data_IF_586945355156
#
_entry.id   IF_586945355156
#
_cell.length_a   1.000
_cell.length_b   1.000
_cell.length_c   1.000
_cell.angle_alpha   90.00
_cell.angle_beta   90.00
_cell.angle_gamma   90.00
#
_symmetry.space_group_name_H-M   'P 1'
#
loop_
_entity.id
_entity.type
_entity.pdbx_description
1 polymer ?
#
# COMPACT_ATOMS: atom_id res chain seq x y z
N UNK A 1 15.67 37.05 25.36
CA UNK A 1 14.65 36.61 25.72
C UNK A 1 14.49 34.84 24.86
N UNK A 2 15.39 35.09 23.71
CA UNK A 2 14.74 34.49 23.11
C UNK A 2 16.20 32.79 23.17
N UNK A 3 17.18 32.27 23.97
CA UNK A 3 17.47 31.30 24.80
C UNK A 3 16.31 30.88 25.58
N UNK A 4 15.56 31.72 26.35
CA UNK A 4 14.60 31.14 27.36
C UNK A 4 13.17 30.09 26.72
N UNK A 5 12.83 31.25 25.19
CA UNK A 5 11.52 30.52 24.73
C UNK A 5 12.64 29.20 23.93
N UNK A 6 13.84 29.45 23.35
CA UNK A 6 14.13 28.27 22.95
C UNK A 6 14.53 26.86 23.65
N UNK A 7 14.57 27.15 24.96
CA UNK A 7 14.47 26.02 26.25
C UNK A 7 13.20 25.58 26.69
N UNK A 8 12.42 26.71 26.84
CA UNK A 8 11.02 25.86 26.92
C UNK A 8 10.40 25.36 26.35
N UNK A 9 10.88 25.38 24.30
CA UNK A 9 10.07 24.69 23.29
C UNK A 9 10.99 23.79 22.78
N UNK A 10 12.01 23.23 23.35
CA UNK A 10 12.91 22.37 23.54
C UNK A 10 12.29 20.91 24.56
N UNK A 11 11.99 21.25 25.39
CA UNK A 11 11.43 20.44 26.51
C UNK A 11 10.13 20.27 26.02
N UNK A 12 9.12 21.27 25.59
CA UNK A 12 8.08 21.05 25.11
C UNK A 12 8.15 20.12 24.08
N UNK A 13 9.18 19.79 23.12
CA UNK A 13 9.25 19.14 21.90
C UNK A 13 9.75 17.35 22.45
N UNK A 14 10.26 17.68 23.64
CA UNK A 14 11.01 16.35 24.25
C UNK A 14 9.91 15.55 25.23
N UNK A 15 8.77 16.06 25.54
CA UNK A 15 7.38 15.85 26.19
C UNK A 15 6.05 14.89 25.05
N UNK A 16 6.82 15.80 23.83
CA UNK A 16 5.42 15.60 23.39
C UNK A 16 6.22 14.42 21.95
N UNK A 17 7.53 14.09 21.83
CA UNK A 17 8.45 13.22 21.37
C UNK A 17 8.14 11.66 22.33
N UNK A 18 8.82 12.26 23.45
CA UNK A 18 8.72 11.51 24.64
C UNK A 18 8.11 11.36 25.67
N UNK A 19 7.05 11.58 26.02
CA UNK A 19 5.97 11.76 27.27
C UNK A 19 6.73 10.66 27.94
N UNK A 20 6.98 11.71 29.33
CA UNK A 20 7.18 11.17 30.88
C UNK A 20 5.52 10.53 31.02
N UNK A 21 6.08 9.73 32.15
CA UNK A 21 5.13 9.14 33.05
C UNK A 21 3.73 9.83 33.60
N UNK A 22 4.10 11.25 33.77
CA UNK A 22 3.48 12.38 34.65
C UNK A 22 2.31 12.36 33.57
N UNK A 23 2.85 12.75 32.33
CA UNK A 23 1.85 13.11 31.02
C UNK A 23 0.91 11.97 31.08
N UNK A 24 1.64 11.36 30.85
CA UNK A 24 0.76 9.59 30.42
C UNK A 24 -0.08 9.70 31.33
N UNK A 25 0.19 9.46 32.53
CA UNK A 25 -0.64 9.49 33.43
C UNK A 25 -2.53 10.71 33.81
N UNK A 26 -1.91 11.81 33.35
CA UNK A 26 -2.65 13.37 32.91
C UNK A 26 -3.19 12.53 31.54
N UNK A 27 -3.10 11.67 31.03
CA UNK A 27 -4.28 11.64 29.30
C UNK A 27 -3.10 12.61 28.47
N UNK A 28 -2.03 12.89 28.69
CA UNK A 28 -1.68 14.28 28.05
C UNK A 28 -0.56 13.11 26.72
N UNK A 29 -1.31 12.13 26.20
CA UNK A 29 -0.91 11.38 25.29
C UNK A 29 -1.42 11.66 23.45
N UNK A 30 -0.50 11.41 22.39
CA UNK A 30 -1.39 11.81 21.47
C UNK A 30 -2.33 10.70 21.00
N UNK A 31 -2.32 9.60 21.53
CA UNK A 31 -3.82 8.83 21.55
C UNK A 31 -4.94 9.15 22.55
N UNK A 32 -4.56 9.51 23.51
CA UNK A 32 -5.89 10.15 24.02
C UNK A 32 -6.54 11.36 23.44
N UNK A 33 -5.51 12.04 22.99
CA UNK A 33 -6.16 13.66 22.65
C UNK A 33 -6.94 13.33 21.27
N UNK A 34 -6.56 12.46 20.32
CA UNK A 34 -7.27 12.23 19.26
C UNK A 34 -8.31 10.79 19.34
N UNK A 35 -8.67 10.24 20.66
CA UNK A 35 -8.97 9.50 20.95
C UNK A 35 -10.54 8.90 19.91
N UNK A 36 -11.59 9.68 19.73
CA UNK A 36 -12.56 9.94 19.41
C UNK A 36 -12.44 9.92 17.36
N UNK A 37 -10.98 10.69 16.85
CA UNK A 37 -10.41 9.86 15.62
C UNK A 37 -9.96 8.92 15.28
N UNK A 38 -9.51 8.08 16.26
CA UNK A 38 -8.68 6.94 16.32
C UNK A 38 -9.61 5.43 16.21
N UNK A 39 -10.94 6.06 17.03
CA UNK A 39 -11.96 4.63 17.11
C UNK A 39 -11.28 3.68 18.62
N UNK A 40 -11.66 2.90 18.53
CA UNK A 40 -11.16 1.68 18.99
C UNK A 40 -10.61 0.25 18.44
N UNK A 41 -9.72 0.31 19.00
CA UNK A 41 -8.34 -0.91 18.33
C UNK A 41 -9.11 -2.27 18.03
N UNK A 42 -10.09 -2.32 19.01
CA UNK A 42 -10.33 -3.96 18.85
C UNK A 42 -11.98 -4.04 17.71
N UNK A 43 -12.06 -2.94 17.30
CA UNK A 43 -13.12 -3.07 16.25
C UNK A 43 -12.08 -3.18 14.91
N UNK A 44 -11.02 -2.33 14.66
CA UNK A 44 -10.28 -2.52 13.49
C UNK A 44 -9.25 -2.15 14.01
N UNK A 45 -8.24 -3.33 14.31
CA UNK A 45 -6.45 -2.93 14.57
C UNK A 45 -5.82 -2.35 13.62
N UNK A 46 -5.88 -3.00 12.54
CA UNK A 46 -4.97 -2.65 11.20
C UNK A 46 -5.55 -0.78 10.94
N UNK A 47 -7.04 -0.32 10.70
CA UNK A 47 -7.15 0.87 10.45
C UNK A 47 -6.42 1.92 11.71
N UNK A 48 -6.91 1.63 12.81
CA UNK A 48 -6.61 2.01 14.13
C UNK A 48 -5.04 2.21 14.40
N UNK A 49 -4.00 1.34 14.10
CA UNK A 49 -2.92 1.88 13.81
C UNK A 49 -2.37 2.83 12.65
N UNK A 50 -2.68 2.73 11.55
CA UNK A 50 -2.44 3.33 10.42
C UNK A 50 -2.97 4.48 10.51
N UNK A 51 -4.00 5.10 11.65
CA UNK A 51 -4.92 6.55 11.70
C UNK A 51 -3.26 6.98 12.96
N UNK A 52 -2.99 5.81 13.77
CA UNK A 52 -2.39 6.31 15.16
C UNK A 52 -0.91 6.81 14.73
N UNK A 53 -0.26 6.14 13.51
CA UNK A 53 1.09 6.57 12.97
C UNK A 53 1.09 7.54 12.67
N UNK A 54 -0.21 7.50 11.23
CA UNK A 54 -0.23 8.65 10.59
C UNK A 54 -0.10 10.25 11.58
N UNK A 55 -1.19 10.41 12.15
CA UNK A 55 -1.23 11.68 13.42
C UNK A 55 0.02 11.86 14.32
N UNK A 56 0.60 11.00 14.59
CA UNK A 56 1.70 10.60 15.53
C UNK A 56 3.05 11.61 14.30
N UNK A 57 3.17 10.84 13.84
CA UNK A 57 4.45 11.48 12.23
C UNK A 57 3.93 12.80 11.81
N UNK A 58 2.26 13.30 12.15
CA UNK A 58 1.88 14.64 11.00
C UNK A 58 2.49 16.04 12.50
N UNK A 59 1.95 15.32 13.65
CA UNK A 59 2.09 16.50 15.27
C UNK A 59 3.86 16.55 15.20
N UNK A 60 4.67 15.16 14.99
CA UNK A 60 6.13 15.25 14.95
C UNK A 60 6.98 16.17 14.10
N UNK A 61 6.76 16.12 12.88
CA UNK A 61 6.68 16.77 11.35
C UNK A 61 6.32 18.05 11.59
N UNK A 62 5.25 18.65 12.37
CA UNK A 62 5.18 20.04 12.73
C UNK A 62 6.07 20.78 13.62
N UNK A 63 6.58 20.01 14.31
CA UNK A 63 7.41 21.23 15.59
C UNK A 63 8.52 21.86 15.42
N UNK A 64 8.91 21.67 13.98
CA UNK A 64 9.93 22.65 13.40
C UNK A 64 8.72 23.65 13.25
N UNK A 65 7.83 23.91 12.76
CA UNK A 65 6.97 25.00 11.88
C UNK A 65 6.38 25.74 13.30
N UNK A 66 5.62 24.84 14.10
CA UNK A 66 5.85 25.66 15.32
C UNK A 66 6.75 26.64 16.02
N UNK A 67 7.80 25.83 15.93
CA UNK A 67 9.27 26.89 16.61
C UNK A 67 9.10 28.08 16.13
N UNK A 68 9.09 27.78 14.53
CA UNK A 68 9.29 29.16 13.55
C UNK A 68 8.41 30.24 14.16
N UNK A 69 7.19 29.52 14.50
CA UNK A 69 6.00 30.34 14.36
C UNK A 69 5.73 30.89 16.02
N UNK A 70 6.41 30.41 16.97
CA UNK A 70 6.30 30.15 18.74
C UNK A 70 7.44 31.48 18.11
N UNK A 71 8.78 31.32 17.74
CA UNK A 71 9.48 32.94 17.54
C UNK A 71 8.64 34.02 17.33
N UNK A 72 8.06 34.03 16.22
CA UNK A 72 7.59 34.98 15.37
C UNK A 72 6.75 35.67 16.11
N UNK A 73 5.88 34.77 16.94
CA UNK A 73 4.64 35.37 17.84
C UNK A 73 5.27 36.14 19.17
N UNK A 74 6.43 35.88 19.66
CA UNK A 74 7.08 36.18 20.66
C UNK A 74 7.89 37.37 20.22
N UNK A 75 7.60 37.87 18.80
CA UNK A 75 8.63 39.08 18.14
C UNK A 75 9.63 39.30 17.46
N UNK A 76 10.13 37.90 17.63
CA UNK A 76 11.88 38.16 16.74
C UNK A 76 11.61 38.03 14.84
N UNK A 77 12.40 38.86 14.62
CA UNK A 77 11.89 39.69 13.26
C UNK A 77 13.13 39.32 12.31
N UNK A 78 13.66 38.05 12.05
CA UNK A 78 14.75 37.83 11.40
C UNK A 78 14.42 37.87 9.74
N UNK A 79 15.41 38.07 9.03
CA UNK A 79 15.00 37.84 7.69
C UNK A 79 15.45 36.55 6.98
N UNK A 80 15.86 35.17 8.26
CA UNK A 80 15.68 34.14 7.60
C UNK A 80 14.72 33.14 8.20
N UNK A 81 13.66 34.34 8.85
CA UNK A 81 12.31 33.25 9.54
C UNK A 81 11.44 33.20 8.45
N UNK A 82 11.47 33.70 7.43
CA UNK A 82 10.43 33.02 5.91
C UNK A 82 10.87 32.63 5.27
N UNK A 83 12.17 31.87 5.67
CA UNK A 83 12.90 30.47 4.90
C UNK A 83 12.82 29.59 5.77
N UNK A 84 12.78 29.63 6.86
CA UNK A 84 12.53 28.62 7.56
C UNK A 84 11.31 27.94 8.07
N UNK A 85 10.24 28.94 7.76
CA UNK A 85 8.74 28.70 8.08
C UNK A 85 8.34 28.22 7.01
N UNK A 86 9.00 28.19 5.53
CA UNK A 86 8.37 27.69 4.66
C UNK A 86 9.52 26.43 4.41
N UNK A 87 10.31 25.88 4.74
CA UNK A 87 11.03 24.97 4.96
C UNK A 87 10.43 23.95 6.13
N UNK A 88 10.39 23.91 7.31
CA UNK A 88 9.59 23.98 7.97
C UNK A 88 7.87 23.32 7.99
N UNK A 89 7.04 23.87 6.76
CA UNK A 89 6.25 23.70 6.86
C UNK A 89 5.84 22.50 5.35
N UNK A 90 6.63 22.46 5.16
CA UNK A 90 7.89 21.87 3.66
C UNK A 90 7.11 20.09 3.92
N UNK A 91 7.66 19.60 5.42
CA UNK A 91 7.61 18.56 5.53
C UNK A 91 6.49 18.11 5.88
N UNK A 92 5.27 18.63 7.00
CA UNK A 92 4.23 18.25 7.43
C UNK A 92 3.43 18.07 5.92
N UNK A 93 3.54 19.29 5.22
CA UNK A 93 2.88 19.20 3.73
C UNK A 93 2.88 17.96 2.73
N UNK A 94 4.41 17.69 2.67
CA UNK A 94 4.72 16.09 2.35
C UNK A 94 3.90 14.86 2.23
N UNK A 95 3.58 14.83 4.02
CA UNK A 95 3.24 13.60 4.81
C UNK A 95 1.65 13.94 4.84
N UNK A 96 0.99 15.05 4.33
CA UNK A 96 -0.78 14.83 4.01
C UNK A 96 -0.73 15.01 2.24
N UNK A 97 0.07 14.45 1.31
CA UNK A 97 -0.04 13.99 0.40
C UNK A 97 -0.16 12.49 -0.13
N UNK A 98 -1.49 12.16 -0.42
CA UNK A 98 -1.80 10.64 -0.72
C UNK A 98 -0.81 10.29 -1.99
N UNK A 99 0.16 9.85 -1.75
CA UNK A 99 1.19 9.06 -2.88
C UNK A 99 1.13 7.44 -2.50
N UNK A 100 1.55 7.11 -4.01
CA UNK A 100 2.07 5.43 -3.61
C UNK A 100 3.89 5.45 -4.34
N UNK A 101 4.41 4.53 -3.39
CA UNK A 101 6.30 4.76 -3.19
C UNK A 101 6.22 3.14 -3.88
N UNK A 102 6.37 2.96 -5.36
CA UNK A 102 6.75 1.80 -5.76
C UNK A 102 8.88 1.75 -6.18
N UNK A 103 8.86 0.88 -5.32
CA UNK A 103 10.94 0.80 -5.73
C UNK A 103 10.86 0.23 -6.85
N UNK A 104 11.62 0.90 -7.85
CA UNK A 104 11.99 -0.22 -9.10
C UNK A 104 12.94 -0.88 -9.04
N UNK A 105 14.42 -0.29 -8.12
CA UNK A 105 15.37 -0.86 -7.54
C UNK A 105 15.98 -0.17 -6.59
N UNK A 106 17.57 -0.70 -5.86
CA UNK A 106 18.05 -0.28 -4.78
C UNK A 106 17.87 1.82 -4.68
N UNK A 107 18.32 1.84 -6.08
CA UNK A 107 18.66 3.50 -6.06
C UNK A 107 17.34 4.38 -6.87
N UNK A 108 16.37 3.53 -7.31
CA UNK A 108 15.60 4.24 -7.64
C UNK A 108 13.59 3.73 -8.01
N UNK A 109 12.89 4.68 -7.81
CA UNK A 109 11.64 4.58 -7.43
C UNK A 109 10.93 5.71 -8.31
N UNK A 110 9.54 5.17 -8.03
CA UNK A 110 8.56 5.62 -9.05
C UNK A 110 7.47 6.19 -8.07
N UNK A 111 7.50 7.40 -8.05
CA UNK A 111 5.91 7.98 -6.92
C UNK A 111 4.76 8.61 -8.14
N UNK A 112 3.64 7.79 -7.30
CA UNK A 112 2.53 8.29 -8.00
C UNK A 112 1.94 8.72 -7.13
N UNK A 113 1.77 9.97 -7.22
CA UNK A 113 0.00 10.80 -6.00
C UNK A 113 -0.97 11.17 -7.18
N UNK A 114 -1.85 11.85 -6.64
CA UNK A 114 -3.12 12.23 -7.71
C UNK A 114 -3.16 12.80 -9.10
N UNK A 115 -2.11 13.59 -9.41
CA UNK A 115 -2.11 13.87 -10.57
C UNK A 115 -0.86 14.41 -11.66
N UNK A 116 0.33 13.41 -10.50
CA UNK A 116 1.56 13.43 -11.31
C UNK A 116 2.24 12.04 -11.14
N UNK A 117 3.23 11.99 -11.39
CA UNK A 117 4.08 10.75 -11.94
C UNK A 117 5.17 11.20 -12.08
N UNK A 118 6.24 10.69 -10.97
CA UNK A 118 7.70 10.89 -11.08
C UNK A 118 8.18 9.65 -10.94
N UNK A 119 9.54 10.04 -11.34
CA UNK A 119 10.60 8.78 -11.72
C UNK A 119 11.78 9.70 -10.98
N UNK A 120 12.31 8.81 -9.77
CA UNK A 120 13.18 9.60 -9.00
C UNK A 120 14.06 8.51 -9.42
N UNK A 121 15.68 9.13 -9.66
CA UNK A 121 16.85 8.12 -10.44
C UNK A 121 17.77 9.08 -9.68
N UNK A 122 18.99 8.51 -9.32
CA UNK A 122 20.10 8.68 -8.63
C UNK A 122 20.52 10.67 -8.96
N UNK A 123 20.46 10.37 -10.27
CA UNK A 123 20.72 11.32 -11.29
C UNK A 123 20.18 12.18 -11.92
N UNK A 124 18.83 11.81 -12.03
CA UNK A 124 17.86 12.42 -12.57
C UNK A 124 16.36 12.35 -11.89
N UNK A 125 15.64 13.56 -12.17
CA UNK A 125 14.05 13.64 -11.82
C UNK A 125 13.71 13.54 -12.96
N UNK A 126 12.54 12.54 -14.02
CA UNK A 126 11.77 13.04 -14.48
C UNK A 126 10.00 13.08 -13.94
N UNK A 127 9.34 14.29 -14.28
CA UNK A 127 8.38 14.98 -13.34
C UNK A 127 6.83 14.94 -14.48
N UNK A 128 6.18 14.19 -14.85
CA UNK A 128 5.06 13.92 -15.28
C UNK A 128 3.75 14.67 -15.13
N UNK A 129 2.69 15.36 -15.31
CA UNK A 129 1.26 15.02 -15.07
C UNK A 129 0.43 13.88 -16.05
N UNK A 130 -0.04 13.07 -14.77
CA UNK A 130 -0.98 12.36 -15.39
C UNK A 130 -1.74 12.54 -16.62
N UNK A 131 -2.44 13.47 -16.69
CA UNK A 131 -3.61 13.75 -17.30
C UNK A 131 -3.00 14.31 -18.81
N UNK A 132 -1.36 14.53 -18.73
CA UNK A 132 -0.90 14.57 -20.11
C UNK A 132 0.52 13.82 -20.14
N UNK A 133 0.02 12.57 -20.22
CA UNK A 133 0.92 11.64 -20.40
C UNK A 133 -0.32 10.37 -20.64
N UNK A 134 0.35 9.12 -21.73
CA UNK A 134 -0.23 7.88 -21.55
C UNK A 134 0.76 6.71 -20.82
N UNK A 135 0.58 5.75 -20.57
CA UNK A 135 1.37 5.23 -19.67
C UNK A 135 1.34 3.64 -20.76
N UNK A 136 2.15 2.90 -21.62
CA UNK A 136 1.54 1.73 -22.41
C UNK A 136 2.91 0.34 -21.63
N UNK A 137 2.56 -0.85 -21.87
CA UNK A 137 3.10 -1.77 -21.69
C UNK A 137 3.79 -2.08 -22.91
N UNK A 138 5.27 -2.17 -22.54
CA UNK A 138 6.42 -2.19 -24.02
C UNK A 138 7.14 -3.32 -24.45
N UNK A 139 7.09 -4.17 -22.85
CA UNK A 139 7.51 -5.51 -23.05
C UNK A 139 7.41 -6.52 -21.29
N UNK A 140 7.15 -7.54 -21.55
CA UNK A 140 7.41 -8.21 -20.11
C UNK A 140 8.12 -9.55 -20.27
N UNK A 141 8.67 -9.95 -19.25
CA UNK A 141 9.66 -10.68 -18.87
C UNK A 141 9.43 -11.35 -17.76
N UNK A 142 9.06 -12.54 -17.65
CA UNK A 142 9.78 -13.94 -16.73
C UNK A 142 10.62 -14.42 -16.27
N UNK A 143 10.75 -14.59 -14.63
CA UNK A 143 12.00 -14.71 -14.38
C UNK A 143 11.81 -15.80 -12.90
N UNK A 144 11.90 -17.27 -12.77
CA UNK A 144 11.75 -18.20 -12.01
C UNK A 144 12.52 -18.16 -10.56
N UNK A 145 13.22 -17.06 -10.79
CA UNK A 145 14.15 -16.78 -9.53
C UNK A 145 14.07 -15.41 -8.75
N UNK A 146 13.08 -15.34 -7.64
CA UNK A 146 13.12 -14.19 -6.89
C UNK A 146 13.98 -13.83 -5.88
N UNK A 147 14.52 -12.72 -5.60
CA UNK A 147 15.03 -12.48 -4.36
C UNK A 147 14.22 -12.81 -3.25
N UNK A 148 12.98 -12.79 -3.62
CA UNK A 148 11.75 -12.63 -2.61
C UNK A 148 11.58 -13.91 -1.86
N UNK A 149 11.19 -15.12 -2.74
CA UNK A 149 11.65 -16.45 -2.59
C UNK A 149 10.16 -16.92 -3.26
N UNK A 150 9.73 -16.30 -4.70
CA UNK A 150 8.64 -16.97 -4.95
C UNK A 150 9.06 -17.47 -6.21
N UNK A 151 8.03 -18.44 -6.86
CA UNK A 151 8.75 -19.58 -7.91
C UNK A 151 8.53 -18.73 -8.95
N UNK A 152 8.00 -17.49 -9.22
CA UNK A 152 7.48 -17.18 -10.67
C UNK A 152 7.24 -15.33 -10.78
N UNK A 153 8.16 -14.63 -10.88
CA UNK A 153 8.11 -13.29 -10.79
C UNK A 153 8.28 -12.92 -12.04
N UNK A 154 6.87 -12.06 -12.60
CA UNK A 154 7.02 -11.29 -13.61
C UNK A 154 7.43 -9.59 -13.91
N UNK A 155 8.43 -9.09 -14.27
CA UNK A 155 8.56 -8.03 -14.64
C UNK A 155 8.19 -7.12 -16.40
N UNK A 156 7.63 -5.70 -16.02
CA UNK A 156 6.86 -5.05 -16.99
C UNK A 156 7.68 -3.92 -17.15
N UNK A 157 7.82 -3.52 -18.48
CA UNK A 157 8.80 -2.50 -19.02
C UNK A 157 7.16 -1.33 -19.31
N UNK A 158 7.30 -0.18 -18.70
CA UNK A 158 6.32 0.76 -18.89
C UNK A 158 6.98 1.91 -19.56
N UNK A 159 6.61 2.15 -20.38
CA UNK A 159 6.70 3.73 -21.42
C UNK A 159 5.69 4.83 -21.10
N UNK A 160 5.95 5.72 -20.40
CA UNK A 160 5.56 6.41 -20.13
C UNK A 160 6.19 7.39 -21.82
N UNK A 161 4.38 8.18 -22.27
CA UNK A 161 4.48 9.14 -23.63
C UNK A 161 3.67 10.11 -23.02
N UNK A 162 4.58 11.76 -22.99
CA UNK A 162 3.78 12.51 -22.68
C UNK A 162 3.43 13.41 -24.03
N UNK A 163 2.30 13.90 -23.76
CA UNK A 163 1.21 14.33 -24.60
C UNK A 163 1.89 15.82 -25.53
N UNK A 164 3.32 16.59 -24.21
CA UNK A 164 3.60 17.56 -24.49
C UNK A 164 5.33 17.25 -24.86
N UNK A 165 5.85 18.18 -26.14
CA UNK A 165 7.45 17.73 -26.57
C UNK A 165 8.20 18.34 -25.72
N UNK A 166 8.06 19.31 -24.67
CA UNK A 166 9.02 19.84 -23.71
C UNK A 166 9.41 18.80 -22.39
N UNK A 167 8.84 17.60 -22.22
CA UNK A 167 9.15 16.29 -21.76
C UNK A 167 9.83 15.45 -22.34
N UNK A 168 10.91 14.74 -22.21
CA UNK A 168 11.15 13.80 -22.59
C UNK A 168 10.52 12.25 -22.09
N UNK A 169 10.40 11.32 -23.50
CA UNK A 169 9.61 10.00 -22.89
C UNK A 169 10.53 9.56 -21.84
N UNK A 170 10.01 8.34 -21.08
CA UNK A 170 10.93 7.57 -20.32
C UNK A 170 10.45 6.37 -19.53
N UNK A 171 10.92 5.15 -19.46
CA UNK A 171 10.43 4.08 -18.78
C UNK A 171 11.04 3.61 -17.91
N UNK A 172 10.26 2.69 -16.99
CA UNK A 172 10.99 2.07 -16.19
C UNK A 172 10.01 0.84 -15.73
N UNK A 173 11.11 -0.37 -15.03
CA UNK A 173 10.61 -1.57 -15.22
C UNK A 173 10.29 -1.76 -13.93
N UNK A 174 9.37 -2.47 -13.58
CA UNK A 174 8.27 -2.98 -12.24
C UNK A 174 7.84 -4.43 -12.39
N UNK A 175 7.26 -5.10 -11.28
CA UNK A 175 6.72 -6.37 -10.84
C UNK A 175 5.42 -6.18 -11.71
N UNK A 176 5.00 -7.18 -11.71
CA UNK A 176 3.17 -7.43 -11.71
C UNK A 176 2.69 -7.05 -10.54
N UNK A 177 3.03 -7.20 -9.56
CA UNK A 177 2.61 -6.75 -8.11
C UNK A 177 2.40 -5.57 -8.15
N UNK A 178 4.07 -4.75 -8.43
CA UNK A 178 3.55 -2.99 -8.09
C UNK A 178 2.50 -2.68 -9.31
N UNK A 179 2.56 -3.13 -10.65
CA UNK A 179 1.66 -2.71 -11.78
C UNK A 179 0.26 -2.61 -11.02
N UNK A 180 0.21 -3.66 -10.48
CA UNK A 180 -0.80 -4.05 -9.70
C UNK A 180 -1.87 -2.93 -8.78
N UNK A 181 -0.52 -2.35 -7.87
CA UNK A 181 -0.80 -1.39 -6.98
C UNK A 181 -0.78 -0.29 -7.31
N UNK A 182 -0.38 0.21 -8.82
CA UNK A 182 -0.29 1.38 -9.54
C UNK A 182 -1.54 1.65 -10.30
N UNK A 183 -2.20 0.68 -10.50
CA UNK A 183 -3.12 1.23 -12.00
C UNK A 183 -4.94 1.70 -10.96
N UNK A 184 -5.00 1.62 -10.04
CA UNK A 184 -5.86 2.20 -8.97
C UNK A 184 -5.43 3.68 -9.04
N UNK A 185 -4.50 3.96 -8.95
CA UNK A 185 -4.22 4.95 -8.79
C UNK A 185 -3.54 5.94 -9.98
N UNK A 186 -3.91 5.26 -11.09
CA UNK A 186 -3.92 6.01 -12.29
C UNK A 186 -5.06 7.03 -12.79
N UNK A 187 -4.85 7.77 -13.20
CA UNK A 187 -6.28 8.77 -13.64
C UNK A 187 -6.72 8.15 -14.88
N UNK A 188 -5.69 7.34 -15.59
CA UNK A 188 -6.24 6.87 -17.06
C UNK A 188 -5.57 5.51 -16.63
N UNK A 189 -6.41 3.95 -17.22
CA UNK A 189 -5.71 2.96 -17.58
C UNK A 189 -4.60 2.87 -18.24
N UNK A 190 -3.69 2.59 -17.67
CA UNK A 190 -2.61 1.76 -18.75
C UNK A 190 -2.79 0.92 -19.99
N UNK A 191 -2.49 1.16 -21.19
CA UNK A 191 -2.48 0.25 -21.97
C UNK A 191 -1.77 -0.58 -22.14
N UNK A 192 -2.37 -1.99 -22.37
CA UNK A 192 -1.45 -3.06 -22.32
C UNK A 192 -2.05 -3.45 -24.01
N UNK A 193 -0.94 -3.75 -24.68
CA UNK A 193 -0.72 -3.98 -26.17
C UNK A 193 -1.40 -5.98 -26.00
N UNK A 194 -2.08 -6.19 -26.96
CA UNK A 194 -2.53 -7.54 -26.80
C UNK A 194 -1.27 -8.67 -27.25
N UNK A 195 -0.39 -8.31 -27.57
CA UNK A 195 0.97 -9.08 -27.58
C UNK A 195 1.40 -9.28 -25.99
N UNK A 196 1.12 -8.63 -25.01
CA UNK A 196 1.81 -8.71 -23.72
C UNK A 196 0.74 -9.54 -23.29
N UNK A 197 0.80 -10.44 -22.20
CA UNK A 197 0.61 -11.28 -21.19
C UNK A 197 0.65 -11.07 -20.80
N UNK A 198 0.06 -10.29 -19.36
CA UNK A 198 0.38 -10.29 -18.30
C UNK A 198 -0.11 -11.52 -17.09
N UNK A 199 0.77 -11.81 -16.29
CA UNK A 199 0.27 -13.00 -15.24
C UNK A 199 -0.57 -12.62 -14.28
N UNK A 200 -1.94 -13.50 -14.27
CA UNK A 200 -3.04 -13.33 -13.24
C UNK A 200 -2.59 -13.50 -12.01
N UNK A 201 -3.58 -12.71 -10.78
CA UNK A 201 -2.87 -12.89 -9.37
C UNK A 201 -3.71 -14.63 -9.50
N UNK A 202 -2.54 -15.26 -8.36
CA UNK A 202 -2.70 -16.56 -7.48
C UNK A 202 -4.19 -17.05 -7.88
N UNK A 203 -5.17 -16.19 -7.06
CA UNK A 203 -6.73 -16.20 -7.22
C UNK A 203 -7.15 -15.88 -8.27
N UNK A 204 -6.90 -15.49 -9.51
CA UNK A 204 -7.40 -15.65 -11.11
C UNK A 204 -7.16 -16.88 -11.33
N UNK A 205 -6.07 -17.46 -11.37
CA UNK A 205 -5.40 -18.26 -11.71
C UNK A 205 -6.04 -19.84 -11.04
N UNK A 206 -6.23 -19.69 -9.83
CA UNK A 206 -7.17 -20.94 -9.11
C UNK A 206 -8.33 -20.77 -9.50
N UNK A 207 -9.00 -19.68 -9.81
CA UNK A 207 -10.78 -19.86 -10.19
C UNK A 207 -10.46 -20.40 -12.01
N UNK A 208 -9.72 -20.12 -12.61
CA UNK A 208 -9.62 -20.09 -13.83
C UNK A 208 -9.13 -21.67 -14.16
N UNK A 209 -8.31 -22.58 -13.00
CA UNK A 209 -8.03 -24.05 -13.01
C UNK A 209 -9.15 -24.51 -12.47
N UNK A 210 -9.83 -24.15 -11.24
CA UNK A 210 -11.00 -24.79 -10.57
C UNK A 210 -12.06 -24.74 -11.90
N UNK A 211 -12.46 -23.85 -12.44
CA UNK A 211 -13.64 -23.79 -13.45
C UNK A 211 -13.39 -24.91 -14.56
N UNK A 212 -12.04 -24.85 -14.82
CA UNK A 212 -11.49 -25.80 -15.68
C UNK A 212 -12.24 -27.47 -15.44
N UNK A 213 -11.39 -27.47 -14.30
CA UNK A 213 -11.62 -29.35 -13.41
C UNK A 213 -12.96 -29.04 -13.14
N UNK A 214 -13.86 -28.06 -12.58
CA UNK A 214 -15.54 -28.29 -12.40
C UNK A 214 -15.95 -28.87 -13.61
N UNK A 215 -15.97 -27.82 -15.38
CA UNK A 215 -16.28 -28.92 -16.37
C UNK A 215 -16.23 -29.99 -16.57
N UNK A 216 -14.84 -30.74 -16.08
CA UNK A 216 -14.80 -32.08 -16.46
C UNK A 216 -15.42 -33.00 -15.46
N UNK A 217 -16.12 -32.24 -14.37
CA UNK A 217 -17.35 -33.34 -13.29
C UNK A 217 -18.24 -33.59 -14.16
N UNK A 218 -18.95 -34.88 -13.88
CA UNK A 218 -20.21 -34.97 -13.91
C UNK A 218 -21.32 -33.99 -13.22
N UNK A 219 -22.04 -33.69 -14.11
CA UNK A 219 -23.59 -33.09 -13.43
C UNK A 219 -23.90 -33.43 -12.38
N UNK A 220 -24.43 -33.28 -11.64
CA UNK A 220 -25.36 -33.88 -10.28
C UNK A 220 -26.72 -33.20 -10.16
N UNK A 221 -27.33 -33.83 -10.67
CA UNK A 221 -29.22 -33.68 -10.60
C UNK A 221 -29.28 -33.83 -9.16
N UNK A 222 -30.26 -33.12 -8.89
CA UNK A 222 -30.77 -33.02 -7.39
C UNK A 222 -32.32 -33.14 -7.28
N UNK A 223 -32.54 -34.51 -6.71
CA UNK A 223 -34.25 -34.88 -6.89
C UNK A 223 -35.04 -34.01 -5.39
N UNK A 224 -35.49 -32.79 -5.83
CA UNK A 224 -36.03 -31.91 -4.17
C UNK A 224 -35.34 -31.62 -3.08
N UNK A 225 -34.08 -31.55 -2.94
CA UNK A 225 -33.50 -31.22 -2.23
C UNK A 225 -33.45 -29.44 -2.45
N UNK A 226 -33.69 -28.09 -1.24
CA UNK A 226 -33.61 -27.39 -0.89
C UNK A 226 -32.49 -26.88 -1.38
N UNK A 227 -32.13 -26.16 -2.55
CA UNK A 227 -30.58 -25.79 -2.76
C UNK A 227 -30.22 -24.67 -1.86
N UNK A 228 -29.10 -25.08 -1.15
CA UNK A 228 -28.43 -23.95 -0.22
C UNK A 228 -28.14 -23.04 -1.19
N UNK A 229 -28.02 -21.69 -0.41
CA UNK A 229 -27.52 -20.30 -1.07
C UNK A 229 -26.30 -20.19 -1.23
N UNK A 230 -25.40 -19.46 -2.55
CA UNK A 230 -24.01 -19.71 -2.19
C UNK A 230 -23.74 -19.14 -0.81
N UNK A 231 -22.39 -19.78 -0.75
CA UNK A 231 -21.68 -19.29 1.02
C UNK A 231 -21.03 -17.56 0.72
N UNK A 232 -20.57 -17.33 -0.62
CA UNK A 232 -19.89 -16.36 -0.86
C UNK A 232 -20.99 -15.12 -0.61
N UNK A 233 -22.06 -14.89 -1.75
CA UNK A 233 -22.94 -13.82 -1.77
C UNK A 233 -24.53 -13.85 -1.02
N UNK A 234 -24.26 -15.19 -0.63
CA UNK A 234 -25.72 -15.47 0.04
C UNK A 234 -27.08 -14.97 -0.74
N UNK A 235 -26.43 -14.94 -1.88
CA UNK A 235 -28.23 -13.99 -2.67
C UNK A 235 -28.23 -14.74 -3.61
N UNK A 236 -27.52 -15.98 -4.66
CA UNK A 236 -27.84 -16.24 -6.00
C UNK A 236 -27.97 -17.98 -5.20
N UNK A 237 -28.85 -18.97 -6.00
CA UNK A 237 -28.52 -20.21 -5.58
C UNK A 237 -27.08 -20.80 -5.68
N UNK A 238 -26.47 -21.98 -5.03
CA UNK A 238 -25.62 -22.83 -4.92
C UNK A 238 -25.54 -23.45 -6.50
N UNK A 239 -24.28 -22.93 -7.26
CA UNK A 239 -24.26 -23.69 -8.54
C UNK A 239 -23.39 -24.70 -9.06
N UNK A 240 -22.53 -25.17 -7.75
CA UNK A 240 -21.19 -26.60 -7.21
C UNK A 240 -21.52 -26.88 -6.03
N UNK A 241 -21.53 -27.87 -6.27
CA UNK A 241 -21.48 -29.25 -5.01
C UNK A 241 -19.95 -29.51 -5.02
N UNK A 242 -19.64 -29.28 -3.49
CA UNK A 242 -18.16 -29.85 -3.47
C UNK A 242 -18.32 -31.38 -2.47
N UNK A 243 -17.39 -32.31 -2.72
CA UNK A 243 -17.70 -33.13 -2.20
C UNK A 243 -16.22 -33.59 -1.55
N UNK A 244 -16.00 -33.66 -0.06
CA UNK A 244 -14.69 -33.58 0.27
C UNK A 244 -14.79 -35.64 -0.07
N UNK A 245 -13.02 -35.54 -1.00
CA UNK A 245 -12.63 -36.83 -1.05
C UNK A 245 -11.68 -37.54 -0.08
N UNK A 246 -11.22 -36.41 0.45
CA UNK A 246 -9.85 -36.73 1.10
C UNK A 246 -10.30 -37.45 2.49
N UNK A 247 -9.13 -38.69 2.24
CA UNK A 247 -8.87 -39.52 3.74
C UNK A 247 -9.23 -38.88 4.96
N UNK A 248 -9.49 -39.10 6.06
CA UNK A 248 -9.54 -38.32 7.75
C UNK A 248 -7.91 -38.84 8.23
N UNK A 249 -7.58 -37.28 8.17
CA UNK A 249 -6.50 -37.40 8.70
C UNK A 249 -6.23 -38.41 10.26
N UNK A 250 -5.35 -38.94 9.94
CA UNK A 250 -4.48 -40.39 10.83
C UNK A 250 -4.60 -39.29 12.29
N UNK A 251 -4.84 -39.71 13.27
CA UNK A 251 -4.33 -39.19 14.52
C UNK A 251 -2.69 -39.20 15.01
N UNK A 252 -2.31 -38.12 14.48
CA UNK A 252 -1.13 -38.52 14.57
C UNK A 252 -0.05 -38.18 16.19
N UNK A 253 1.05 -38.77 16.32
CA UNK A 253 1.34 -38.31 17.72
C UNK A 253 1.95 -37.27 18.18
N UNK A 254 2.14 -37.07 19.21
CA UNK A 254 2.01 -35.32 19.96
C UNK A 254 3.45 -34.09 19.26
N UNK A 255 3.81 -34.43 18.51
CA UNK A 255 4.83 -33.91 18.23
C UNK A 255 4.46 -32.74 16.53
N UNK A 256 3.81 -31.92 16.56
CA UNK A 256 3.78 -30.99 15.85
C UNK A 256 4.03 -30.76 14.27
N UNK A 257 4.18 -32.04 13.83
CA UNK A 257 4.09 -32.19 12.26
C UNK A 257 3.21 -33.30 12.04
N UNK A 258 1.56 -32.74 11.93
CA UNK A 258 0.76 -32.98 11.10
C UNK A 258 1.23 -33.70 9.79
N UNK A 259 1.38 -34.62 9.18
CA UNK A 259 1.81 -35.34 7.69
C UNK A 259 0.38 -34.93 6.82
N UNK A 260 0.73 -34.01 5.68
CA UNK A 260 -0.94 -33.50 4.92
C UNK A 260 -0.51 -35.25 3.76
N UNK A 261 -2.54 -36.11 4.24
CA UNK A 261 -2.82 -36.57 3.23
C UNK A 261 -2.67 -36.90 2.01
N UNK A 262 -2.12 -37.26 1.53
CA UNK A 262 -2.03 -37.88 -0.01
C UNK A 262 -2.92 -36.95 -0.78
N UNK A 263 -2.93 -36.07 -1.19
CA UNK A 263 -4.21 -35.61 -2.04
C UNK A 263 -4.35 -37.31 -3.27
N UNK A 264 -5.40 -37.60 -3.51
CA UNK A 264 -5.76 -38.23 -4.72
C UNK A 264 -6.30 -37.49 -5.79
N UNK A 265 -5.60 -37.91 -6.84
CA UNK A 265 -6.13 -37.27 -7.76
C UNK A 265 -7.35 -37.55 -8.05
N UNK A 266 -8.11 -36.25 -8.37
CA UNK A 266 -9.68 -36.36 -8.85
C UNK A 266 -9.96 -36.38 -10.32
N UNK A 267 -10.51 -38.01 -10.28
CA UNK A 267 -10.42 -38.29 -11.76
C UNK A 267 -11.88 -37.30 -12.31
#
# INVERSE_FOLDING_TARGET
>A
MDIMITLFYALFSFCVVYPPSEFVAAGFTITQIFDNFLGSESTNFIKYHMKRITITSLIHASLPLGYVCTLWCCGERGEWMPASALGAAIIPMIMLVDKVLLPLNSVSKVIATQNWLIKVTPYNVNIVKQLDCSLVATAADTHNLSPSGEDEVQYVNVEVIPSRDDVKRFSFRMSNTALRELQPRLMRPMRVPESISLIPPLIERFVEVFKTNIAKNPMYYYDNDEVEQCIGCMQNQADVKIVNRCEPAQPGPADGQRPQPPCSPCN
#
